data_IF_311460051777
#
_entry.id   IF_311460051777
#
_cell.length_a   1.000
_cell.length_b   1.000
_cell.length_c   1.000
_cell.angle_alpha   90.00
_cell.angle_beta   90.00
_cell.angle_gamma   90.00
#
_symmetry.space_group_name_H-M   'P 1'
#
loop_
_entity.id
_entity.type
_entity.pdbx_description
1 polymer ?
#
# COMPACT_ATOMS: atom_id res chain seq x y z
N UNK A 1 3.93 -23.37 -0.69
CA UNK A 1 5.62 -23.20 -0.79
C UNK A 1 5.82 -23.55 0.50
N UNK A 2 6.78 -24.89 1.31
CA UNK A 2 7.18 -24.71 2.93
C UNK A 2 8.52 -25.24 2.61
N UNK A 3 9.17 -24.06 3.83
CA UNK A 3 10.61 -24.35 4.28
C UNK A 3 10.74 -24.56 5.66
N UNK A 4 11.72 -25.48 5.89
CA UNK A 4 12.11 -25.54 7.08
C UNK A 4 13.86 -25.82 7.29
N UNK A 5 13.82 -25.48 8.29
CA UNK A 5 15.35 -25.65 8.94
C UNK A 5 15.58 -25.25 10.48
N UNK A 6 16.98 -25.93 10.77
CA UNK A 6 17.31 -25.81 12.57
C UNK A 6 18.99 -25.61 12.35
N UNK A 7 19.09 -24.78 13.61
CA UNK A 7 20.29 -24.17 14.11
C UNK A 7 20.33 -24.61 15.10
N UNK A 8 21.44 -25.21 15.59
CA UNK A 8 21.28 -25.54 17.36
C UNK A 8 20.40 -26.39 17.86
N UNK A 9 19.81 -25.83 18.88
CA UNK A 9 18.41 -25.98 19.62
C UNK A 9 17.32 -24.69 18.55
N UNK A 10 17.61 -23.95 17.74
CA UNK A 10 16.82 -23.20 17.25
C UNK A 10 16.11 -23.82 15.82
N UNK A 11 14.80 -23.72 15.50
CA UNK A 11 14.08 -23.89 14.67
C UNK A 11 13.12 -22.98 13.70
N UNK A 12 13.02 -22.91 12.00
CA UNK A 12 12.26 -21.94 11.77
C UNK A 12 11.57 -22.95 10.38
N UNK A 13 10.81 -22.55 10.50
CA UNK A 13 9.25 -22.83 9.06
C UNK A 13 8.32 -22.34 9.15
N UNK A 14 8.71 -21.94 7.40
CA UNK A 14 8.04 -20.70 6.61
C UNK A 14 7.06 -21.84 5.46
N UNK A 15 5.91 -21.36 5.62
CA UNK A 15 4.70 -21.69 4.50
C UNK A 15 3.89 -20.04 4.14
N UNK A 16 4.22 -20.27 2.38
CA UNK A 16 3.73 -18.98 1.87
C UNK A 16 3.24 -19.56 0.21
N UNK A 17 2.78 -18.65 0.23
CA UNK A 17 1.77 -18.73 -1.22
C UNK A 17 1.44 -17.66 -1.82
N UNK A 18 1.21 -17.54 -3.36
CA UNK A 18 1.17 -15.61 -3.77
C UNK A 18 -0.33 -15.73 -3.70
N UNK A 19 -1.27 -15.03 -4.09
CA UNK A 19 -2.68 -14.88 -4.49
C UNK A 19 -2.87 -13.34 -5.50
N UNK A 20 -4.08 -13.44 -5.96
CA UNK A 20 -4.39 -12.37 -7.28
C UNK A 20 -4.42 -10.68 -6.20
N UNK A 21 -4.51 -10.98 -4.82
CA UNK A 21 -4.60 -10.04 -4.21
C UNK A 21 -3.68 -8.72 -4.04
N UNK A 22 -3.43 -7.52 -4.14
CA UNK A 22 -2.42 -6.21 -3.86
C UNK A 22 -1.93 -6.24 -2.12
N UNK A 23 -2.48 -6.94 -1.20
CA UNK A 23 -2.01 -7.03 -0.03
C UNK A 23 -1.38 -7.73 0.25
N UNK A 24 -0.42 -7.65 1.70
CA UNK A 24 0.27 -8.41 2.08
C UNK A 24 -0.28 -9.16 3.46
N UNK A 25 0.09 -10.30 3.47
CA UNK A 25 -0.59 -10.90 4.89
C UNK A 25 0.56 -11.76 5.13
N UNK A 26 1.16 -11.29 6.33
CA UNK A 26 2.20 -12.01 7.45
C UNK A 26 1.28 -12.18 8.18
N UNK A 27 1.38 -13.59 8.91
CA UNK A 27 1.38 -13.84 10.36
C UNK A 27 2.74 -14.88 11.33
N UNK A 28 3.22 -14.34 12.38
CA UNK A 28 4.39 -14.44 12.91
C UNK A 28 4.36 -15.12 14.31
N UNK A 29 5.08 -16.11 14.30
CA UNK A 29 4.96 -16.86 15.94
C UNK A 29 6.35 -17.30 16.30
N UNK A 30 6.27 -17.14 17.45
CA UNK A 30 8.24 -17.11 18.55
C UNK A 30 7.16 -18.23 19.45
N UNK A 31 7.66 -19.87 19.70
CA UNK A 31 7.65 -20.47 20.62
C UNK A 31 5.84 -20.37 21.06
N UNK A 32 5.64 -20.54 19.40
CA UNK A 32 3.89 -20.34 19.62
C UNK A 32 3.04 -19.71 20.18
N UNK A 33 3.56 -18.42 20.15
CA UNK A 33 2.99 -17.39 20.43
C UNK A 33 3.17 -16.45 19.49
N UNK A 34 1.87 -15.89 19.36
CA UNK A 34 1.95 -15.07 18.06
C UNK A 34 2.47 -13.78 18.22
N UNK A 35 3.00 -12.91 17.28
CA UNK A 35 3.97 -12.10 17.41
C UNK A 35 3.27 -10.78 16.27
N UNK A 36 2.43 -9.97 16.57
CA UNK A 36 1.18 -9.31 15.53
C UNK A 36 2.21 -8.00 15.06
N UNK A 37 3.52 -7.97 16.21
CA UNK A 37 3.90 -6.74 15.53
C UNK A 37 5.70 -7.26 15.15
N UNK A 38 5.58 -8.22 14.55
CA UNK A 38 6.49 -9.07 13.85
C UNK A 38 7.98 -9.32 14.83
N UNK A 39 9.07 -9.32 14.05
CA UNK A 39 10.18 -9.22 15.22
C UNK A 39 11.33 -9.19 13.78
N UNK A 40 12.50 -10.02 14.42
CA UNK A 40 13.67 -10.24 13.53
C UNK A 40 13.43 -11.48 12.30
N UNK A 41 12.64 -12.83 13.32
CA UNK A 41 12.01 -13.76 12.05
C UNK A 41 11.45 -13.34 11.07
N UNK A 42 10.78 -12.16 10.83
CA UNK A 42 9.90 -11.56 9.42
C UNK A 42 11.14 -10.62 9.03
N UNK A 43 12.16 -9.90 9.95
CA UNK A 43 12.70 -9.45 8.97
C UNK A 43 13.65 -9.91 8.10
N UNK A 44 14.48 -11.08 9.14
CA UNK A 44 15.09 -12.08 7.91
C UNK A 44 13.88 -12.95 6.73
N UNK A 45 12.75 -13.15 7.29
CA UNK A 45 12.09 -13.90 5.96
C UNK A 45 11.82 -12.88 4.55
N UNK A 46 11.50 -11.55 5.02
CA UNK A 46 11.40 -10.08 4.03
C UNK A 46 12.57 -9.91 3.14
N UNK A 47 13.78 -9.77 3.86
CA UNK A 47 14.93 -9.80 3.36
C UNK A 47 15.31 -10.99 2.02
N UNK A 48 15.35 -12.15 3.03
CA UNK A 48 15.84 -13.18 2.29
C UNK A 48 15.00 -13.55 0.76
N UNK A 49 13.57 -13.24 0.89
CA UNK A 49 12.56 -13.36 -0.08
C UNK A 49 12.97 -12.54 -1.46
N UNK A 50 13.35 -10.90 -1.12
CA UNK A 50 13.79 -10.10 -1.61
C UNK A 50 15.09 -10.37 -2.46
N UNK A 51 15.79 -10.85 -1.82
CA UNK A 51 16.94 -11.12 -2.42
C UNK A 51 17.55 -12.49 -3.12
N UNK A 52 16.30 -13.45 -2.60
CA UNK A 52 16.24 -14.87 -3.44
C UNK A 52 15.77 -14.06 -4.84
N UNK A 53 14.49 -13.58 -5.01
CA UNK A 53 13.94 -13.48 -6.39
C UNK A 53 14.79 -12.43 -6.71
N UNK A 54 14.99 -11.51 -6.61
CA UNK A 54 16.08 -10.45 -6.96
C UNK A 54 17.06 -11.39 -8.03
N UNK A 55 17.62 -12.22 -7.47
CA UNK A 55 19.17 -13.02 -7.89
C UNK A 55 18.51 -14.16 -9.25
N UNK A 56 17.46 -14.51 -8.66
CA UNK A 56 16.55 -15.63 -9.64
C UNK A 56 16.07 -14.98 -11.04
N UNK A 57 16.10 -13.60 -10.95
CA UNK A 57 15.21 -12.60 -12.34
C UNK A 57 16.52 -11.78 -12.58
N UNK A 58 17.73 -12.03 -12.32
CA UNK A 58 18.84 -11.60 -12.80
C UNK A 58 19.60 -12.52 -13.43
N UNK A 59 19.47 -13.63 -12.78
CA UNK A 59 20.59 -14.85 -13.52
C UNK A 59 19.43 -15.21 -14.52
N UNK A 60 18.14 -15.35 -14.95
CA UNK A 60 17.46 -15.37 -15.84
C UNK A 60 16.86 -14.34 -17.13
N UNK A 61 17.76 -13.12 -16.64
CA UNK A 61 17.64 -12.06 -17.45
C UNK A 61 16.35 -11.50 -17.51
N UNK A 62 15.07 -12.28 -16.32
CA UNK A 62 14.04 -11.24 -15.99
C UNK A 62 14.18 -9.62 -15.40
N UNK A 63 15.21 -9.48 -14.88
CA UNK A 63 15.28 -8.39 -14.01
C UNK A 63 16.87 -7.96 -14.85
N UNK A 64 16.88 -6.06 -14.98
CA UNK A 64 18.50 -5.84 -15.19
C UNK A 64 18.85 -5.49 -13.91
N UNK A 65 20.16 -5.00 -14.00
CA UNK A 65 20.62 -4.02 -12.66
C UNK A 65 20.50 -3.59 -11.84
N UNK A 66 19.86 -2.88 -13.11
CA UNK A 66 19.04 -1.03 -12.59
C UNK A 66 17.49 -1.32 -12.22
N UNK A 67 16.85 -2.25 -12.85
CA UNK A 67 15.76 -2.34 -12.54
C UNK A 67 15.17 -3.43 -11.03
N UNK A 68 16.19 -3.72 -10.21
CA UNK A 68 15.25 -4.60 -8.91
C UNK A 68 14.21 -4.03 -8.19
N UNK A 69 13.61 -4.93 -8.41
CA UNK A 69 12.21 -4.91 -7.22
C UNK A 69 12.53 -4.99 -6.14
N UNK A 70 11.77 -3.60 -5.49
CA UNK A 70 11.78 -3.68 -3.70
C UNK A 70 10.94 -4.63 -3.13
N UNK A 71 11.36 -4.60 -2.10
CA UNK A 71 10.39 -5.66 -0.45
C UNK A 71 9.13 -5.20 -0.75
N UNK A 72 8.62 -3.97 -0.71
CA UNK A 72 7.16 -4.19 -1.03
C UNK A 72 6.71 -4.96 -2.33
N UNK A 73 7.17 -4.14 -3.77
CA UNK A 73 6.69 -5.01 -4.43
C UNK A 73 6.42 -6.54 -4.71
N UNK A 74 7.46 -7.39 -4.04
CA UNK A 74 7.88 -8.62 -3.88
C UNK A 74 7.08 -9.45 -2.76
N UNK A 75 6.46 -8.40 -2.19
CA UNK A 75 5.17 -9.23 -1.40
C UNK A 75 3.96 -8.87 -1.23
N UNK A 76 3.49 -8.33 -3.01
CA UNK A 76 2.19 -7.46 -3.34
C UNK A 76 1.73 -9.28 -3.49
N UNK A 77 0.60 -9.51 -2.43
CA UNK A 77 -0.30 -10.83 -3.39
C UNK A 77 0.43 -11.89 -2.31
N UNK A 78 1.67 -11.70 -1.14
CA UNK A 78 1.60 -12.89 -0.67
C UNK A 78 1.01 -13.21 0.49
N UNK A 79 0.52 -14.30 1.16
CA UNK A 79 0.50 -14.62 1.76
C UNK A 79 1.37 -15.69 2.83
N UNK A 80 1.91 -15.40 4.29
CA UNK A 80 2.75 -16.14 4.53
C UNK A 80 2.91 -16.48 6.17
N UNK A 81 2.80 -17.55 6.15
CA UNK A 81 3.53 -17.51 7.84
C UNK A 81 4.82 -18.39 8.51
N UNK A 82 5.09 -17.74 9.66
CA UNK A 82 6.50 -17.82 10.04
C UNK A 82 6.88 -17.87 11.20
N UNK A 83 7.21 -19.25 11.65
CA UNK A 83 7.20 -19.94 12.43
C UNK A 83 8.57 -20.28 13.10
N UNK A 84 9.23 -19.85 14.47
CA UNK A 84 10.30 -20.24 14.89
C UNK A 84 10.27 -20.59 16.45
N UNK A 85 11.39 -21.72 16.55
CA UNK A 85 11.20 -21.94 17.77
C UNK A 85 12.52 -22.21 18.67
N UNK A 86 12.72 -21.69 19.82
CA UNK A 86 14.23 -20.93 20.03
C UNK A 86 14.33 -21.14 22.10
N UNK A 87 15.12 -21.40 22.58
CA UNK A 87 14.95 -21.82 23.87
C UNK A 87 15.30 -20.75 24.67
N UNK A 88 15.67 -19.29 23.99
CA UNK A 88 15.98 -18.21 24.83
C UNK A 88 15.04 -17.42 24.10
N UNK A 89 13.96 -17.19 24.42
CA UNK A 89 12.67 -16.03 23.36
C UNK A 89 13.27 -14.57 24.14
N UNK A 90 13.74 -13.64 23.35
CA UNK A 90 13.65 -12.62 23.88
C UNK A 90 12.64 -11.55 23.16
N UNK A 91 11.64 -10.91 23.77
CA UNK A 91 10.54 -10.33 23.38
C UNK A 91 10.72 -8.76 23.78
N UNK A 92 10.52 -7.88 22.40
CA UNK A 92 10.24 -6.13 22.99
C UNK A 92 8.68 -6.18 23.99
N UNK A 93 8.78 -5.70 24.93
CA UNK A 93 7.87 -5.23 25.74
C UNK A 93 7.11 -6.94 26.35
N UNK A 94 6.57 -6.21 27.25
CA UNK A 94 5.84 -7.50 28.19
C UNK A 94 4.61 -8.28 27.56
N UNK A 95 3.75 -7.75 25.54
CA UNK A 95 2.83 -8.09 25.97
C UNK A 95 3.26 -9.11 24.67
N UNK A 96 5.12 -9.68 24.55
CA UNK A 96 5.28 -10.49 23.75
C UNK A 96 5.13 -10.31 21.95
N UNK A 97 4.58 -9.35 22.35
CA UNK A 97 4.13 -9.26 20.11
C UNK A 97 5.40 -8.50 19.72
N UNK A 98 6.60 -8.52 20.21
CA UNK A 98 7.62 -8.59 18.93
C UNK A 98 8.68 -9.29 19.26
N UNK A 99 9.09 -10.65 18.13
CA UNK A 99 10.88 -10.85 18.82
C UNK A 99 12.12 -10.33 18.49
N UNK A 100 12.78 -10.00 19.66
CA UNK A 100 14.36 -9.32 19.41
C UNK A 100 15.60 -10.52 18.79
N UNK A 101 15.45 -11.45 19.03
CA UNK A 101 16.71 -12.16 18.98
C UNK A 101 17.25 -12.08 17.55
N UNK A 102 18.45 -11.57 17.57
CA UNK A 102 18.99 -11.08 16.39
C UNK A 102 19.75 -12.59 15.52
N UNK A 103 19.82 -14.00 16.27
CA UNK A 103 20.42 -14.85 15.94
C UNK A 103 19.44 -15.56 15.06
N UNK A 104 18.09 -15.33 14.71
CA UNK A 104 17.06 -16.11 14.56
C UNK A 104 16.82 -15.35 13.10
N UNK A 105 16.88 -14.10 13.12
CA UNK A 105 16.97 -13.53 11.76
C UNK A 105 17.88 -13.99 10.57
N UNK A 106 19.06 -14.54 11.29
CA UNK A 106 20.10 -15.03 10.34
C UNK A 106 19.75 -16.69 10.12
N UNK A 107 18.66 -17.41 10.89
CA UNK A 107 18.39 -18.63 11.16
C UNK A 107 17.12 -18.80 9.72
N UNK A 108 16.35 -18.21 9.67
CA UNK A 108 15.42 -17.31 9.01
C UNK A 108 15.66 -17.19 7.47
N UNK A 109 16.89 -15.95 7.55
CA UNK A 109 17.35 -15.46 6.05
C UNK A 109 18.05 -16.81 5.33
N UNK A 110 19.03 -17.75 6.21
CA UNK A 110 19.53 -18.50 5.64
C UNK A 110 18.55 -19.86 4.82
N UNK A 111 17.51 -20.42 6.22
CA UNK A 111 16.39 -21.59 5.23
C UNK A 111 15.86 -20.53 4.12
N UNK A 112 15.07 -19.69 4.24
CA UNK A 112 14.67 -18.96 3.31
C UNK A 112 15.72 -18.99 1.88
N UNK A 113 16.66 -18.43 2.18
CA UNK A 113 17.21 -18.58 0.99
C UNK A 113 17.82 -19.79 0.25
N UNK A 114 17.97 -20.53 0.63
CA UNK A 114 18.81 -21.91 0.22
C UNK A 114 17.79 -22.79 -0.33
N UNK A 115 16.45 -23.04 0.36
CA UNK A 115 15.18 -23.66 0.28
C UNK A 115 14.26 -23.03 -1.15
N UNK A 116 14.40 -21.90 -1.01
CA UNK A 116 13.51 -21.08 -1.61
C UNK A 116 13.92 -20.76 -3.21
N UNK A 117 15.93 -20.53 -2.93
CA UNK A 117 16.27 -20.78 -4.55
C UNK A 117 16.36 -21.82 -5.33
N UNK A 118 16.15 -23.59 -4.56
CA UNK A 118 16.46 -24.47 -4.88
C UNK A 118 14.68 -24.99 -5.48
N UNK A 119 13.56 -24.43 -4.82
CA UNK A 119 12.11 -24.30 -5.36
C UNK A 119 12.09 -23.75 -6.26
N UNK A 120 12.45 -22.50 -6.66
CA UNK A 120 12.14 -21.46 -8.11
C UNK A 120 13.18 -22.11 -9.08
N UNK A 121 14.29 -22.78 -9.05
CA UNK A 121 15.10 -23.73 -10.06
C UNK A 121 14.01 -25.04 -10.48
N UNK A 122 13.63 -25.58 -9.15
CA UNK A 122 12.67 -27.27 -9.81
C UNK A 122 11.12 -26.47 -10.40
N UNK A 123 10.86 -25.24 -10.04
CA UNK A 123 9.36 -24.78 -10.59
C UNK A 123 9.56 -23.74 -11.26
N UNK A 124 10.14 -23.49 -12.57
CA UNK A 124 10.51 -22.22 -13.16
C UNK A 124 9.35 -21.60 -13.77
N UNK A 125 8.03 -22.15 -14.15
CA UNK A 125 6.59 -21.47 -13.78
C UNK A 125 6.51 -20.73 -13.20
N UNK A 126 6.13 -21.21 -11.95
CA UNK A 126 5.79 -20.97 -10.52
C UNK A 126 7.15 -19.37 -10.11
N UNK A 127 8.05 -19.49 -10.42
CA UNK A 127 9.55 -18.25 -10.42
C UNK A 127 8.97 -17.14 -11.32
N UNK A 128 8.43 -17.65 -12.36
CA UNK A 128 8.19 -16.70 -13.71
C UNK A 128 6.92 -15.68 -13.29
N UNK A 129 5.78 -16.52 -12.68
CA UNK A 129 4.75 -16.10 -12.28
C UNK A 129 4.44 -15.07 -11.56
N UNK A 130 5.52 -15.56 -10.18
CA UNK A 130 6.23 -14.54 -9.20
C UNK A 130 6.62 -13.31 -9.21
N UNK A 131 7.75 -13.15 -10.46
CA UNK A 131 8.48 -12.40 -10.55
C UNK A 131 7.67 -11.44 -11.55
N UNK A 132 6.95 -11.58 -12.49
CA UNK A 132 6.33 -11.15 -13.20
C UNK A 132 5.04 -10.21 -12.32
N UNK A 133 4.90 -11.01 -11.48
CA UNK A 133 3.56 -10.10 -10.36
C UNK A 133 4.47 -8.93 -9.74
N UNK A 134 5.86 -9.38 -9.24
CA UNK A 134 6.22 -8.21 -8.17
C UNK A 134 6.83 -7.12 -9.59
N UNK A 135 7.65 -7.14 -10.40
CA UNK A 135 7.56 -6.39 -12.07
C UNK A 135 6.30 -5.22 -12.13
N UNK A 136 5.00 -6.38 -12.19
CA UNK A 136 3.94 -5.25 -12.18
C UNK A 136 3.53 -4.26 -10.97
N UNK A 137 4.18 -4.70 -10.14
CA UNK A 137 4.20 -3.99 -9.19
C UNK A 137 5.04 -3.34 -9.05
N UNK A 138 6.12 -3.27 -9.20
CA UNK A 138 7.30 -2.18 -9.87
C UNK A 138 6.70 -1.07 -10.43
N UNK A 139 6.47 -1.27 -11.20
CA UNK A 139 5.58 -0.65 -12.70
C UNK A 139 4.74 0.78 -12.12
N UNK A 140 4.01 -0.26 -11.30
CA UNK A 140 2.88 0.60 -11.15
C UNK A 140 2.93 1.47 -9.66
N UNK A 141 3.75 0.98 -9.15
CA UNK A 141 4.73 1.88 -7.77
C UNK A 141 5.43 3.19 -8.27
N UNK A 142 6.58 2.74 -9.28
CA UNK A 142 6.67 4.16 -10.43
C UNK A 142 5.79 4.95 -10.69
N UNK A 143 5.09 4.32 -11.41
CA UNK A 143 4.13 5.08 -12.06
C UNK A 143 3.38 6.08 -10.97
N UNK A 144 2.83 5.47 -10.35
CA UNK A 144 1.99 6.20 -8.95
C UNK A 144 3.02 7.27 -8.95
N UNK A 145 4.42 6.97 -7.94
CA UNK A 145 5.36 7.95 -7.85
C UNK A 145 5.41 9.05 -8.60
N UNK A 146 5.92 8.73 -10.11
CA UNK A 146 5.73 9.92 -11.34
C UNK A 146 4.54 10.76 -11.51
N UNK A 147 3.32 10.04 -11.26
CA UNK A 147 2.46 10.46 -11.09
C UNK A 147 2.22 11.96 -9.89
N UNK A 148 2.51 11.41 -8.27
CA UNK A 148 2.47 11.88 -7.36
C UNK A 148 3.58 13.31 -7.58
N UNK A 149 4.80 12.70 -8.28
CA UNK A 149 5.87 13.97 -8.46
C UNK A 149 5.15 14.85 -9.17
N UNK A 150 4.52 14.76 -10.10
CA UNK A 150 3.66 15.58 -11.26
C UNK A 150 2.45 16.76 -10.63
N UNK A 151 1.64 16.03 -9.60
CA UNK A 151 0.83 16.69 -9.05
C UNK A 151 1.78 17.61 -8.27
N UNK A 152 2.58 17.40 -7.66
CA UNK A 152 3.46 18.38 -6.48
C UNK A 152 3.88 19.13 -7.80
N UNK A 153 4.92 18.94 -8.49
CA UNK A 153 5.30 20.29 -9.29
C UNK A 153 4.43 21.24 -9.70
N UNK A 154 3.20 20.61 -9.93
CA UNK A 154 1.88 22.23 -10.66
C UNK A 154 1.45 22.28 -9.69
N UNK A 155 1.46 21.90 -8.44
CA UNK A 155 0.76 22.94 -6.85
C UNK A 155 2.20 23.75 -6.21
N UNK A 156 3.41 23.42 -6.47
CA UNK A 156 4.60 23.79 -6.30
C UNK A 156 4.67 25.22 -7.30
N UNK A 157 4.92 25.39 -8.04
CA UNK A 157 4.38 26.10 -9.35
C UNK A 157 3.41 27.59 -9.64
N UNK A 158 2.58 27.43 -8.42
CA UNK A 158 1.84 28.53 -8.45
C UNK A 158 0.61 27.87 -8.65
N UNK A 159 -0.50 27.88 -7.85
CA UNK A 159 -1.43 27.37 -7.74
C UNK A 159 -2.26 26.34 -8.52
N UNK A 160 -2.32 25.23 -7.80
CA UNK A 160 -3.07 24.14 -8.69
C UNK A 160 -4.41 24.77 -9.05
N UNK A 161 -4.58 25.33 -10.40
CA UNK A 161 -6.03 25.55 -11.11
C UNK A 161 -6.81 25.11 -9.76
N UNK A 162 -8.07 24.90 -9.50
CA UNK A 162 -9.25 24.81 -8.48
C UNK A 162 -9.60 24.24 -9.81
N UNK A 163 -10.11 22.96 -9.30
CA UNK A 163 -11.39 22.18 -10.14
C UNK A 163 -12.53 23.19 -10.87
N UNK A 164 -12.23 23.28 -11.89
CA UNK A 164 -13.48 23.95 -12.97
C UNK A 164 -14.85 24.02 -12.08
N UNK A 165 -14.95 22.79 -11.62
CA UNK A 165 -16.64 22.47 -11.23
C UNK A 165 -16.93 23.03 -9.71
N UNK A 166 -15.64 23.17 -8.77
CA UNK A 166 -16.16 23.84 -7.83
C UNK A 166 -16.28 25.00 -7.46
N UNK A 167 -17.35 25.00 -6.94
CA UNK A 167 -18.42 26.28 -6.50
C UNK A 167 -17.43 26.47 -5.21
N UNK A 168 -16.53 27.36 -5.13
CA UNK A 168 -15.89 27.75 -3.86
C UNK A 168 -16.64 28.34 -2.55
N UNK A 169 -16.35 28.32 -1.80
CA UNK A 169 -17.10 29.27 -0.57
C UNK A 169 -15.78 31.13 -0.13
N UNK A 170 -16.74 31.98 0.22
CA UNK A 170 -16.08 33.41 0.59
C UNK A 170 -14.82 32.92 1.93
N UNK A 171 -15.39 32.25 2.42
CA UNK A 171 -14.30 32.23 3.82
C UNK A 171 -13.41 31.18 3.47
N UNK A 172 -11.98 31.92 4.29
CA UNK A 172 -10.46 31.38 3.93
C UNK A 172 -9.82 30.40 5.26
N UNK A 173 -10.88 30.79 5.96
CA UNK A 173 -10.56 29.69 7.21
C UNK A 173 -11.22 28.19 7.52
N UNK A 174 -10.40 27.40 7.16
CA UNK A 174 -10.91 25.92 6.90
C UNK A 174 -11.78 25.49 8.38
N UNK A 175 -11.52 26.03 9.35
CA UNK A 175 -11.97 25.65 10.66
C UNK A 175 -13.90 26.13 10.53
N UNK A 176 -13.86 27.58 9.88
CA UNK A 176 -15.12 27.32 9.75
C UNK A 176 -16.19 26.95 8.35
N UNK A 177 -15.24 26.30 7.32
CA UNK A 177 -15.40 26.20 5.88
C UNK A 177 -16.01 24.49 6.02
N UNK A 178 -17.39 24.34 4.82
CA UNK A 178 -17.33 22.85 4.70
C UNK A 178 -17.84 22.81 3.22
N UNK A 179 -17.20 21.63 2.67
CA UNK A 179 -17.38 21.07 1.43
C UNK A 179 -18.60 20.15 1.08
N UNK A 180 -19.12 20.20 0.30
CA UNK A 180 -20.21 19.34 -0.19
C UNK A 180 -20.15 18.68 -1.23
N UNK A 181 -20.08 17.15 -1.39
CA UNK A 181 -19.63 16.14 -2.50
C UNK A 181 -20.28 15.81 -3.07
N UNK A 182 -21.46 16.26 -4.46
CA UNK A 182 -22.63 15.87 -4.72
C UNK A 182 -22.25 14.80 -5.94
N UNK A 183 -23.49 14.27 -6.16
CA UNK A 183 -23.49 13.41 -7.25
C UNK A 183 -24.17 14.02 -8.36
N UNK A 184 -23.73 14.13 -9.50
CA UNK A 184 -23.94 14.49 -10.79
C UNK A 184 -24.00 15.88 -11.15
N UNK A 185 -24.17 16.78 -12.18
CA UNK A 185 -24.18 18.21 -12.31
C UNK A 185 -25.44 18.71 -11.86
N UNK A 186 -26.59 18.27 -11.70
CA UNK A 186 -28.02 18.38 -11.87
C UNK A 186 -27.81 18.62 -10.41
N UNK A 187 -27.71 17.88 -9.00
CA UNK A 187 -27.78 17.87 -7.99
C UNK A 187 -26.88 18.73 -7.61
N UNK A 188 -25.35 19.23 -8.28
CA UNK A 188 -24.61 20.48 -8.03
C UNK A 188 -25.43 22.03 -8.11
N UNK A 189 -26.28 21.94 -9.62
CA UNK A 189 -26.83 22.83 -10.06
C UNK A 189 -28.20 23.55 -8.15
N UNK A 190 -28.40 22.27 -8.21
CA UNK A 190 -29.01 22.83 -7.25
C UNK A 190 -29.21 23.09 -5.41
N UNK A 191 -27.73 22.48 -5.37
CA UNK A 191 -27.20 22.62 -4.12
C UNK A 191 -26.12 23.56 -4.43
N UNK A 192 -25.83 24.52 -5.47
CA UNK A 192 -25.14 26.04 -5.84
C UNK A 192 -26.26 26.29 -5.33
N UNK A 193 -27.18 26.62 -5.84
CA UNK A 193 -28.27 27.78 -5.68
C UNK A 193 -28.76 27.58 -4.05
N UNK A 194 -28.96 26.53 -3.30
CA UNK A 194 -29.23 26.67 -2.11
C UNK A 194 -28.85 26.87 -0.96
N UNK A 195 -26.74 26.26 -1.32
CA UNK A 195 -25.83 26.96 -0.13
C UNK A 195 -25.66 28.40 0.30
N UNK A 196 -25.31 28.33 1.49
CA UNK A 196 -24.65 29.39 2.14
C UNK A 196 -23.26 29.91 1.41
N UNK A 197 -22.91 30.49 0.59
CA UNK A 197 -22.17 30.74 -0.06
C UNK A 197 -20.99 31.48 0.96
N UNK A 198 -21.10 31.61 1.91
CA UNK A 198 -19.71 32.29 2.71
C UNK A 198 -19.09 31.68 2.94
N UNK A 199 -19.39 30.13 3.71
CA UNK A 199 -18.74 28.84 3.93
C UNK A 199 -19.06 27.83 3.06
N UNK A 200 -19.90 27.49 2.59
CA UNK A 200 -20.29 25.80 1.76
C UNK A 200 -19.45 26.23 0.20
N UNK A 201 -18.69 25.41 0.38
CA UNK A 201 -18.27 24.91 -1.18
C UNK A 201 -18.70 23.88 -1.60
N UNK A 202 -19.45 23.82 -2.94
CA UNK A 202 -20.08 22.67 -3.37
C UNK A 202 -19.08 22.05 -4.86
N UNK A 203 -18.88 21.06 -4.27
CA UNK A 203 -17.75 20.03 -5.42
C UNK A 203 -19.10 18.95 -6.18
N UNK A 204 -19.22 19.01 -7.57
CA UNK A 204 -20.16 18.03 -8.40
C UNK A 204 -19.28 16.69 -9.53
N UNK A 205 -19.26 16.08 -8.55
CA UNK A 205 -18.56 14.55 -9.12
C UNK A 205 -19.40 14.27 -10.03
N UNK A 206 -19.19 13.29 -11.35
CA UNK A 206 -19.65 12.90 -12.57
C UNK A 206 -19.82 11.36 -12.76
N UNK A 207 -20.59 10.49 -12.81
CA UNK A 207 -20.21 8.83 -12.64
C UNK A 207 -19.69 8.06 -11.63
N UNK A 208 -19.91 7.08 -11.89
CA UNK A 208 -19.16 5.63 -10.50
C UNK A 208 -17.77 6.36 -10.51
N UNK A 209 -17.76 6.20 -8.96
CA UNK A 209 -16.39 6.66 -8.97
C UNK A 209 -15.19 4.92 -8.58
N UNK A 210 -14.31 5.20 -8.69
CA UNK A 210 -12.87 4.17 -8.49
C UNK A 210 -13.21 3.86 -6.87
N UNK A 211 -13.60 2.22 -6.75
CA UNK A 211 -13.44 1.68 -5.54
C UNK A 211 -11.51 1.23 -5.13
N UNK A 212 -11.23 2.69 -4.00
CA UNK A 212 -10.11 2.79 -3.97
C UNK A 212 -9.12 1.74 -3.28
N UNK A 213 -10.03 1.08 -2.26
CA UNK A 213 -9.84 -0.43 -1.88
C UNK A 213 -9.33 -1.29 -2.36
N UNK A 214 -9.82 -1.14 -3.42
CA UNK A 214 -9.86 -2.62 -4.49
C UNK A 214 -8.62 -1.83 -5.69
N UNK A 215 -8.34 -0.66 -5.81
CA UNK A 215 -7.80 -0.35 -7.16
C UNK A 215 -5.70 0.08 -6.59
N UNK A 216 -5.27 -0.35 -7.29
CA UNK A 216 -4.01 -0.38 -7.23
C UNK A 216 -3.64 1.63 -7.27
N UNK A 217 -2.16 2.26 -6.20
CA UNK A 217 -2.44 3.18 -6.09
C UNK A 217 -1.73 4.03 -7.36
N UNK A 218 -1.76 3.46 -8.14
CA UNK A 218 -0.86 4.16 -9.87
C UNK A 218 -2.64 4.39 -10.53
N UNK A 219 -3.58 3.80 -10.25
CA UNK A 219 -5.16 4.01 -10.90
C UNK A 219 -5.71 4.81 -9.91
N UNK A 220 -5.67 5.11 -8.49
CA UNK A 220 -5.89 5.78 -7.85
C UNK A 220 -5.39 7.62 -8.14
N UNK A 221 -4.35 7.38 -8.18
CA UNK A 221 -3.64 8.90 -8.65
C UNK A 221 -3.50 9.41 -10.36
N UNK A 222 -3.99 8.15 -11.00
CA UNK A 222 -4.32 8.54 -12.01
C UNK A 222 -5.90 9.12 -12.73
N UNK A 223 -6.19 8.92 -11.74
CA UNK A 223 -7.96 8.95 -12.14
C UNK A 223 -8.47 10.47 -11.95
N UNK A 224 -8.50 10.64 -13.18
CA UNK A 224 -9.22 11.94 -13.28
C UNK A 224 -10.53 12.80 -12.40
N UNK A 225 -11.04 11.50 -12.13
CA UNK A 225 -12.29 11.78 -10.99
C UNK A 225 -11.76 11.49 -9.86
N UNK A 226 -11.08 11.55 -9.10
CA UNK A 226 -10.39 11.37 -7.66
C UNK A 226 -9.39 12.51 -7.76
N UNK A 227 -8.73 13.34 -8.89
CA UNK A 227 -8.14 13.94 -9.23
C UNK A 227 -8.85 15.54 -8.43
N UNK A 228 -10.16 15.84 -8.86
CA UNK A 228 -10.72 17.22 -8.72
C UNK A 228 -10.74 17.34 -6.78
N UNK A 229 -11.19 16.10 -6.56
CA UNK A 229 -11.51 15.81 -5.01
C UNK A 229 -10.01 15.92 -4.14
N UNK A 230 -8.87 15.44 -4.56
CA UNK A 230 -7.54 15.58 -3.58
C UNK A 230 -7.12 17.22 -4.04
N UNK A 231 -7.70 17.56 -4.99
CA UNK A 231 -7.02 18.88 -4.97
C UNK A 231 -8.20 19.77 -4.95
N UNK A 232 -9.27 19.46 -4.09
CA UNK A 232 -10.14 20.77 -3.60
C UNK A 232 -10.07 20.95 -2.38
N UNK A 233 -9.76 19.30 -1.64
CA UNK A 233 -9.62 19.17 -0.53
C UNK A 233 -7.98 19.53 0.09
N UNK A 234 -7.00 19.38 -0.58
CA UNK A 234 -5.58 20.10 -0.47
C UNK A 234 -4.69 19.57 0.63
N UNK A 235 -5.27 18.39 1.11
CA UNK A 235 -4.67 17.98 1.99
C UNK A 235 -3.51 16.59 1.48
N UNK A 236 -3.35 16.16 0.54
CA UNK A 236 -2.80 15.22 -0.14
C UNK A 236 -3.45 13.79 0.33
N UNK A 237 -2.80 12.64 -0.20
CA UNK A 237 -3.46 10.99 -0.37
C UNK A 237 -2.29 10.42 0.45
N UNK A 238 -2.52 9.23 0.98
CA UNK A 238 -1.71 8.04 1.21
C UNK A 238 -0.43 8.94 2.55
N UNK A 239 0.28 8.36 2.05
CA UNK A 239 1.65 8.75 2.21
C UNK A 239 1.84 10.37 3.06
N UNK A 240 1.97 10.77 2.05
CA UNK A 240 1.81 12.23 1.92
C UNK A 240 -0.06 12.79 2.82
N UNK A 241 -0.86 12.43 2.97
CA UNK A 241 -1.69 13.33 4.00
C UNK A 241 -1.49 13.78 4.81
N UNK A 242 -1.36 15.53 4.90
CA UNK A 242 -1.43 15.93 6.15
C UNK A 242 -2.76 16.82 6.69
N UNK A 243 -3.16 16.73 7.44
CA UNK A 243 -4.86 17.11 8.13
C UNK A 243 -4.95 18.62 8.06
N UNK A 244 -3.24 19.28 8.48
CA UNK A 244 -3.02 20.41 8.22
C UNK A 244 -3.40 21.43 7.45
N UNK A 245 -3.54 20.96 6.23
CA UNK A 245 -3.27 21.49 5.36
C UNK A 245 -5.33 21.46 4.51
N UNK A 246 -5.87 20.88 4.97
CA UNK A 246 -7.32 20.54 4.27
C UNK A 246 -7.45 22.22 4.64
N UNK A 247 -8.08 22.37 3.81
CA UNK A 247 -9.12 23.79 3.06
C UNK A 247 -10.70 23.48 3.45
N UNK A 248 -11.04 22.76 4.07
CA UNK A 248 -12.48 22.29 4.62
C UNK A 248 -12.31 21.60 5.74
N UNK A 249 -12.63 22.09 7.16
CA UNK A 249 -12.56 21.05 8.05
C UNK A 249 -14.14 19.89 8.11
N UNK A 250 -15.28 20.60 7.56
CA UNK A 250 -16.65 19.61 7.31
C UNK A 250 -16.60 18.72 5.74
N UNK A 251 -16.59 17.48 5.65
CA UNK A 251 -16.52 17.34 3.98
C UNK A 251 -17.93 16.33 4.47
N UNK A 252 -18.87 16.66 3.29
CA UNK A 252 -20.24 16.10 3.41
C UNK A 252 -20.37 15.19 1.72
N UNK A 253 -20.89 14.53 1.76
CA UNK A 253 -21.24 13.31 0.74
C UNK A 253 -22.44 13.38 0.98
N UNK A 254 -22.98 13.70 -0.71
CA UNK A 254 -24.34 13.41 -0.98
C UNK A 254 -24.20 13.06 -2.32
N UNK A 255 -24.59 11.97 -1.87
CA UNK A 255 -24.82 10.29 -2.94
C UNK A 255 -26.26 9.68 -2.85
N UNK A 256 -26.82 9.42 -3.81
CA UNK A 256 -27.98 8.16 -4.00
C UNK A 256 -27.18 6.83 -3.08
N UNK A 257 -28.21 6.23 -2.66
CA UNK A 257 -27.90 4.90 -2.19
C UNK A 257 -27.88 4.41 -3.18
N UNK A 258 -26.82 3.67 -3.87
CA UNK A 258 -26.54 2.67 -5.12
C UNK A 258 -26.75 1.41 -3.86
N UNK A 259 -28.22 0.30 -4.30
CA UNK A 259 -28.41 -0.89 -3.24
C UNK A 259 -27.13 -1.78 -4.28
N UNK A 260 -27.18 -1.85 -5.47
CA UNK A 260 -26.70 -2.94 -6.19
C UNK A 260 -25.21 -3.10 -6.25
N UNK A 261 -24.85 -3.79 -5.28
CA UNK A 261 -23.43 -4.82 -5.52
C UNK A 261 -22.61 -4.47 -4.33
#
# INVERSE_FOLDING_TARGET
VYLAGAKGDSTAEVALQYNDSYNETLVSFANDIHTPEGGMHETGFKTALTRVLNAYGMKYGMIKEGDKVSGEDVREGITAVISVKLTEAQFEGQTKAKLGNASIRTLVDNVVSDQLAVYLEEHPVVARTILDKALTANRAREAARKARESIRRKTALGGAAMPDKLRDCNENNPELTEIYIVEGDSAGGSATQGRDSRFQAILPLWGKMLNVEKARADKVYGNDKLQPVITALGAGIGDELDLNRLRYHKIIIMADADVDR
#
